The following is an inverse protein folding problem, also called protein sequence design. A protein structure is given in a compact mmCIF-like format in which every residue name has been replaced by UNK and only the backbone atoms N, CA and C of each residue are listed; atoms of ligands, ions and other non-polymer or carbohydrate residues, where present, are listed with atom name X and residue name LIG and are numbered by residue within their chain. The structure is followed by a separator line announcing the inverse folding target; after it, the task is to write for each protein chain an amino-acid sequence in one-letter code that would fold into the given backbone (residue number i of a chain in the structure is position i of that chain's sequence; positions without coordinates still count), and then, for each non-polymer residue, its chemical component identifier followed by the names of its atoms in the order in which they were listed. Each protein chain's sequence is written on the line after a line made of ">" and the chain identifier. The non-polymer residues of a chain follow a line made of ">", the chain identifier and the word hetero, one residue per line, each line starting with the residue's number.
data_IF_172761192090
#
_entry.id   IF_172761192090
#
_cell.length_a   1.000
_cell.length_b   1.000
_cell.length_c   1.000
_cell.angle_alpha   90.00
_cell.angle_beta   90.00
_cell.angle_gamma   90.00
#
_symmetry.space_group_name_H-M   'P 1'
#
loop_
_entity.id
_entity.type
_entity.pdbx_description
1 polymer ?
#
# COMPACT_ATOMS: atom_id res chain seq x y z
N UNK A 1 39.68 33.25 -35.32
CA UNK A 1 38.21 32.78 -35.10
C UNK A 1 37.86 31.25 -35.25
N UNK A 2 37.91 30.85 -33.43
CA UNK A 2 37.94 29.52 -33.12
C UNK A 2 37.44 29.02 -31.90
N UNK A 3 36.84 29.86 -30.88
CA UNK A 3 36.22 29.88 -29.75
C UNK A 3 34.85 30.00 -29.37
N UNK A 4 34.22 30.64 -30.26
CA UNK A 4 32.95 30.94 -29.60
C UNK A 4 31.39 29.93 -30.17
N UNK A 5 32.06 28.55 -30.57
CA UNK A 5 31.16 28.06 -31.08
C UNK A 5 31.00 26.62 -29.96
N UNK A 6 31.86 26.44 -28.94
CA UNK A 6 31.73 25.33 -27.78
C UNK A 6 30.94 25.98 -26.42
N UNK A 7 30.87 27.04 -26.72
CA UNK A 7 30.06 28.09 -25.21
C UNK A 7 28.55 27.51 -25.31
N UNK A 8 27.82 27.85 -26.74
CA UNK A 8 26.96 27.69 -26.69
C UNK A 8 26.46 26.63 -26.39
N UNK A 9 26.59 25.33 -26.97
CA UNK A 9 26.59 23.98 -27.08
C UNK A 9 26.39 23.28 -25.51
N UNK A 10 26.60 24.30 -24.88
CA UNK A 10 27.62 23.96 -23.30
C UNK A 10 26.34 24.46 -22.26
N UNK A 11 25.85 25.71 -23.17
CA UNK A 11 24.46 26.40 -22.21
C UNK A 11 23.13 25.57 -22.31
N UNK A 12 23.17 24.89 -24.11
CA UNK A 12 21.97 23.71 -24.20
C UNK A 12 21.85 22.61 -23.49
N UNK A 13 22.53 21.78 -22.62
CA UNK A 13 23.15 21.07 -21.75
C UNK A 13 22.63 21.15 -20.17
N UNK A 14 22.85 22.63 -19.42
CA UNK A 14 22.08 23.05 -18.50
C UNK A 14 21.06 23.94 -18.87
N UNK A 15 20.53 23.40 -19.88
CA UNK A 15 18.64 23.85 -20.04
C UNK A 15 18.30 22.04 -20.02
N UNK A 16 18.42 21.25 -19.20
CA UNK A 16 17.73 19.88 -18.93
C UNK A 16 15.93 20.48 -18.29
N UNK A 17 15.01 19.90 -18.99
CA UNK A 17 14.21 20.03 -18.96
C UNK A 17 13.73 20.17 -17.45
N UNK A 18 13.67 21.31 -16.39
CA UNK A 18 13.16 21.06 -15.53
C UNK A 18 11.75 20.31 -15.54
N UNK A 19 11.65 19.30 -14.56
CA UNK A 19 10.62 18.56 -14.83
C UNK A 19 10.00 18.84 -13.52
N UNK A 20 8.89 19.41 -14.42
CA UNK A 20 8.23 20.10 -12.95
C UNK A 20 7.73 19.10 -12.04
N UNK A 21 7.52 19.39 -10.32
CA UNK A 21 7.51 18.39 -9.50
C UNK A 21 5.83 18.70 -9.76
N UNK A 22 5.50 18.58 -10.82
CA UNK A 22 3.71 19.26 -10.20
C UNK A 22 2.39 18.25 -10.43
N UNK A 23 3.56 17.05 -11.55
CA UNK A 23 2.71 15.89 -11.92
C UNK A 23 1.99 14.70 -10.58
N UNK A 24 2.03 15.81 -9.05
CA UNK A 24 1.63 15.08 -8.27
C UNK A 24 0.76 15.14 -7.34
N UNK A 25 -0.18 16.16 -8.15
CA UNK A 25 -1.09 16.81 -7.07
C UNK A 25 -2.43 15.89 -7.01
N UNK A 26 -2.97 15.48 -5.90
CA UNK A 26 -4.16 14.69 -5.85
C UNK A 26 -5.58 15.33 -7.25
N UNK A 27 -6.14 14.06 -7.24
CA UNK A 27 -6.97 14.56 -8.26
C UNK A 27 -8.49 14.77 -8.15
N UNK A 28 -8.55 14.27 -6.35
CA UNK A 28 -9.86 14.55 -5.80
C UNK A 28 -9.25 15.47 -4.49
N UNK A 29 -8.39 15.40 -3.76
CA UNK A 29 -8.31 16.02 -2.56
C UNK A 29 -7.08 17.28 -2.79
N UNK A 30 -7.77 18.33 -4.04
CA UNK A 30 -6.64 19.06 -4.26
C UNK A 30 -6.26 20.48 -3.00
N UNK A 31 -7.46 20.32 -2.22
CA UNK A 31 -7.89 21.69 -1.37
C UNK A 31 -7.08 21.06 0.31
N UNK A 32 -7.14 19.64 0.20
CA UNK A 32 -6.22 18.93 2.10
C UNK A 32 -5.07 19.41 2.05
N UNK A 33 -4.79 18.88 3.32
CA UNK A 33 -3.11 18.65 3.77
C UNK A 33 -2.60 17.70 2.87
N UNK A 34 -1.30 17.82 2.57
CA UNK A 34 -0.38 16.58 1.51
C UNK A 34 0.61 16.48 2.47
N UNK A 35 0.58 15.27 2.89
CA UNK A 35 1.75 14.36 4.15
C UNK A 35 2.62 13.89 2.99
N UNK A 36 4.08 14.01 2.97
CA UNK A 36 4.92 12.99 2.50
C UNK A 36 4.87 12.06 3.43
N UNK A 37 5.27 10.62 2.87
CA UNK A 37 4.96 9.01 3.31
C UNK A 37 6.48 8.78 4.01
N UNK A 38 6.69 8.42 4.82
CA UNK A 38 7.81 7.69 5.54
C UNK A 38 8.25 6.35 5.65
N UNK A 39 9.04 5.49 5.35
CA UNK A 39 9.19 4.34 6.07
C UNK A 39 8.59 3.39 5.33
N UNK A 40 8.60 3.06 3.86
CA UNK A 40 8.40 2.18 2.99
C UNK A 40 9.73 2.00 2.06
N UNK A 41 10.95 2.96 2.35
CA UNK A 41 12.23 2.60 2.13
C UNK A 41 12.99 2.74 3.42
N UNK A 42 14.30 1.88 3.04
CA UNK A 42 15.04 1.73 4.05
C UNK A 42 15.33 0.10 4.50
N UNK A 43 16.16 -0.03 5.97
CA UNK A 43 16.85 -1.19 6.43
C UNK A 43 15.59 -2.22 6.71
N UNK A 44 14.03 -1.64 6.93
CA UNK A 44 13.23 -2.89 7.30
C UNK A 44 11.65 -1.89 5.96
N UNK A 45 11.92 -1.82 4.80
CA UNK A 45 11.07 -1.29 4.01
C UNK A 45 9.25 -1.93 4.60
N UNK A 46 8.78 -1.11 4.49
CA UNK A 46 7.17 -1.41 4.61
C UNK A 46 6.76 -1.91 6.33
N UNK A 47 7.50 -2.02 7.06
CA UNK A 47 7.75 -2.39 9.05
C UNK A 47 7.11 -1.39 9.79
N UNK A 48 7.37 0.27 9.06
CA UNK A 48 6.59 1.24 10.08
C UNK A 48 6.66 2.55 9.04
N UNK A 49 5.39 2.60 9.38
CA UNK A 49 5.27 3.79 8.04
C UNK A 49 4.74 4.71 8.85
N UNK A 50 5.17 6.16 8.47
CA UNK A 50 4.73 7.17 8.62
C UNK A 50 4.21 8.49 7.65
N UNK A 51 3.26 9.07 8.14
CA UNK A 51 2.42 10.31 7.49
C UNK A 51 1.42 11.20 8.30
N UNK A 52 1.33 12.21 8.29
CA UNK A 52 0.96 13.56 9.21
C UNK A 52 1.12 13.41 10.23
N UNK A 53 0.40 13.11 11.27
CA UNK A 53 0.05 12.44 12.75
C UNK A 53 -0.14 11.03 13.25
N UNK A 54 -0.20 10.00 12.11
CA UNK A 54 0.07 9.26 11.78
C UNK A 54 1.28 7.88 11.96
N UNK A 55 1.06 6.90 12.82
CA UNK A 55 2.17 6.26 12.76
C UNK A 55 2.01 4.39 12.71
N UNK A 56 1.88 4.18 11.44
CA UNK A 56 1.48 2.34 11.01
C UNK A 56 2.85 1.66 11.52
N UNK A 57 2.56 0.55 11.93
CA UNK A 57 3.15 -0.58 12.15
C UNK A 57 2.86 -1.91 11.43
N UNK A 58 3.84 -2.69 10.99
CA UNK A 58 2.95 -3.85 10.17
C UNK A 58 3.77 -5.04 10.62
N UNK A 59 3.23 -5.94 10.73
CA UNK A 59 3.87 -7.67 10.93
C UNK A 59 3.70 -8.53 10.00
N UNK A 60 4.53 -9.17 9.56
CA UNK A 60 3.74 -10.32 8.45
C UNK A 60 4.45 -11.81 8.86
N UNK A 61 3.91 -12.48 9.43
CA UNK A 61 4.72 -13.68 10.09
C UNK A 61 4.24 -14.97 8.83
N UNK A 62 5.04 -15.79 8.60
CA UNK A 62 4.97 -17.34 8.36
C UNK A 62 4.14 -18.41 9.02
N UNK A 63 3.11 -18.66 8.86
CA UNK A 63 2.23 -20.07 9.70
C UNK A 63 3.34 -21.15 9.49
N UNK A 64 3.83 -21.55 8.19
CA UNK A 64 4.28 -22.63 7.87
C UNK A 64 6.23 -22.42 8.00
N UNK A 65 6.63 -22.04 8.62
CA UNK A 65 8.12 -22.24 8.01
C UNK A 65 8.48 -23.13 9.37
N UNK A 66 9.03 -24.19 8.47
CA UNK A 66 9.55 -24.86 9.23
C UNK A 66 8.74 -25.94 10.58
N UNK A 67 8.28 -27.11 10.38
CA UNK A 67 7.83 -28.27 11.35
C UNK A 67 7.00 -29.67 10.42
N UNK A 68 7.94 -30.36 9.90
CA UNK A 68 7.10 -31.90 9.63
C UNK A 68 6.37 -31.83 8.23
N UNK A 69 6.71 -32.03 7.57
CA UNK A 69 6.16 -32.22 6.13
C UNK A 69 5.67 -33.47 6.17
N UNK A 70 4.17 -33.95 6.61
CA UNK A 70 3.64 -35.60 6.46
C UNK A 70 3.13 -35.34 5.12
N UNK A 71 3.60 -36.59 4.73
CA UNK A 71 2.92 -37.22 3.01
C UNK A 71 1.92 -36.86 2.57
N UNK A 72 0.92 -36.18 3.03
CA UNK A 72 -0.73 -35.86 2.70
C UNK A 72 -0.39 -34.65 2.67
N UNK A 73 0.59 -33.67 2.76
CA UNK A 73 0.21 -32.29 2.18
C UNK A 73 1.50 -31.88 1.39
N UNK A 74 1.79 -32.62 0.58
CA UNK A 74 2.48 -32.76 -0.70
C UNK A 74 1.41 -32.08 -1.95
N UNK A 75 0.20 -31.96 -1.74
CA UNK A 75 -1.23 -31.34 -2.70
C UNK A 75 -1.77 -30.45 -2.65
N UNK A 76 -1.27 -29.44 -1.23
CA UNK A 76 -1.61 -28.11 -0.86
C UNK A 76 -0.38 -27.69 -0.38
N UNK A 77 0.52 -27.13 -0.99
CA UNK A 77 1.68 -25.98 -0.73
C UNK A 77 1.11 -24.60 -0.50
N UNK A 78 0.08 -24.11 0.19
CA UNK A 78 -0.42 -23.05 0.80
C UNK A 78 0.09 -22.37 1.51
N UNK A 79 0.93 -21.84 1.13
CA UNK A 79 1.70 -21.20 2.76
C UNK A 79 1.09 -20.19 2.80
N UNK A 80 0.61 -20.00 4.52
CA UNK A 80 -0.14 -19.54 4.91
C UNK A 80 0.35 -18.29 5.99
N UNK A 81 0.29 -16.39 5.09
CA UNK A 81 0.96 -15.53 5.91
C UNK A 81 -0.41 -14.99 7.08
N UNK A 82 0.32 -14.84 8.21
CA UNK A 82 -0.52 -13.80 8.88
C UNK A 82 -0.09 -12.65 9.04
N UNK A 83 -0.50 -11.26 8.52
CA UNK A 83 -0.32 -9.93 8.33
C UNK A 83 -1.35 -8.96 9.28
N UNK A 84 -0.40 -8.91 10.68
CA UNK A 84 -0.59 -7.52 12.00
C UNK A 84 -0.56 -6.21 11.23
N UNK A 85 -1.34 -5.49 10.98
CA UNK A 85 -1.09 -4.37 10.85
C UNK A 85 -1.67 -3.10 12.09
N UNK A 86 -1.00 -2.19 12.67
CA UNK A 86 -1.56 -1.18 13.57
C UNK A 86 -0.97 -0.08 13.10
N UNK A 87 -2.19 1.01 13.37
CA UNK A 87 -2.33 2.55 13.13
C UNK A 87 -2.16 3.34 14.57
N UNK A 88 -1.62 4.34 14.82
CA UNK A 88 -2.01 5.56 16.19
C UNK A 88 -2.12 6.52 15.93
N UNK A 89 -2.02 7.53 16.45
CA UNK A 89 -2.57 9.30 16.29
C UNK A 89 -1.69 9.11 17.33
N UNK A 90 -1.69 10.83 17.23
CA UNK A 90 -0.98 11.50 18.37
C UNK A 90 -1.36 11.60 19.51
N UNK A 91 -2.77 11.50 19.39
CA UNK A 91 -3.56 11.12 20.79
C UNK A 91 -3.50 10.30 21.52
N UNK A 92 -2.40 8.81 21.19
CA UNK A 92 -2.70 7.49 21.46
C UNK A 92 -4.10 6.67 21.45
N UNK A 93 -4.90 7.28 20.68
CA UNK A 93 -6.20 6.48 19.83
C UNK A 93 -5.29 5.40 18.63
N UNK A 94 -5.77 3.84 18.73
CA UNK A 94 -5.17 2.87 18.01
C UNK A 94 -6.50 2.10 17.04
N UNK A 95 -6.10 1.83 15.36
CA UNK A 95 -6.92 1.02 14.66
C UNK A 95 -5.92 -0.07 14.77
N UNK A 96 -6.58 -1.58 14.72
CA UNK A 96 -5.46 -2.38 14.14
C UNK A 96 -6.03 -3.59 12.98
N UNK A 97 -5.76 -3.71 11.94
CA UNK A 97 -6.32 -5.09 11.54
C UNK A 97 -5.77 -6.20 11.57
N UNK A 98 -5.84 -7.20 11.45
CA UNK A 98 -5.13 -8.62 11.54
C UNK A 98 -5.94 -9.50 10.49
N UNK A 99 -5.66 -9.76 9.71
CA UNK A 99 -5.64 -11.00 8.10
C UNK A 99 -4.75 -12.43 8.17
N UNK A 100 -5.55 -13.16 7.71
CA UNK A 100 -4.98 -14.50 7.19
C UNK A 100 -4.97 -14.65 5.52
N UNK A 101 -3.63 -14.49 4.85
CA UNK A 101 -3.46 -14.75 3.50
C UNK A 101 -3.06 -16.02 3.20
N UNK A 102 -4.05 -16.63 2.22
CA UNK A 102 -3.22 -18.38 1.95
C UNK A 102 -2.32 -17.87 0.24
N UNK A 103 -1.13 -18.45 0.03
CA UNK A 103 -0.56 -18.24 -0.90
C UNK A 103 -1.03 -19.46 -1.50
N UNK A 104 -1.38 -19.64 -2.02
CA UNK A 104 -1.48 -20.75 -3.32
C UNK A 104 -0.91 -20.88 -4.61
N UNK A 105 -0.30 -21.52 -4.91
CA UNK A 105 0.47 -21.51 -6.77
C UNK A 105 -0.55 -22.55 -6.98
N UNK A 106 -1.30 -22.59 -7.31
CA UNK A 106 -1.99 -24.03 -8.17
C UNK A 106 -1.51 -24.13 -9.71
N UNK A 107 -0.55 -24.90 -10.09
CA UNK A 107 -0.45 -25.84 -10.96
C UNK A 107 -1.41 -25.31 -12.29
N UNK A 108 -3.31 -26.12 -11.81
CA UNK A 108 -4.01 -26.21 -11.74
C UNK A 108 -4.41 -25.03 -12.85
N UNK A 109 -4.46 -23.86 -12.20
CA UNK A 109 -4.64 -22.62 -12.56
C UNK A 109 -4.23 -21.63 -13.70
N UNK A 110 -2.91 -22.42 -14.05
CA UNK A 110 -2.69 -21.71 -15.02
C UNK A 110 -2.86 -23.11 -16.39
N UNK A 111 -3.85 -24.04 -16.00
CA UNK A 111 -4.06 -25.40 -17.20
C UNK A 111 -5.83 -25.03 -17.29
N UNK A 112 -6.43 -24.55 -16.28
CA UNK A 112 -7.45 -24.22 -16.50
C UNK A 112 -7.84 -23.05 -16.93
N UNK A 113 -8.17 -22.25 -17.68
CA UNK A 113 -8.65 -20.94 -18.45
C UNK A 113 -9.07 -20.44 -17.06
N UNK A 114 -8.64 -19.23 -16.32
CA UNK A 114 -10.04 -18.28 -15.72
C UNK A 114 -10.48 -18.59 -14.81
N UNK A 115 -9.70 -19.17 -13.67
CA UNK A 115 -10.31 -18.75 -12.03
C UNK A 115 -8.94 -18.80 -10.90
N UNK A 116 -8.06 -17.43 -11.08
CA UNK A 116 -7.63 -16.94 -9.73
C UNK A 116 -8.27 -17.52 -8.86
N UNK A 117 -7.92 -18.91 -7.71
CA UNK A 117 -8.70 -18.45 -6.76
C UNK A 117 -8.81 -17.12 -5.68
N UNK A 118 -9.51 -16.33 -5.85
CA UNK A 118 -9.94 -14.73 -4.82
C UNK A 118 -9.54 -15.29 -3.75
N UNK A 119 -8.40 -14.78 -3.06
CA UNK A 119 -7.81 -15.17 -1.79
C UNK A 119 -8.81 -15.31 -0.62
N UNK A 120 -9.18 -16.29 -0.12
CA UNK A 120 -10.10 -16.31 1.15
C UNK A 120 -9.34 -15.56 2.37
N UNK A 121 -9.50 -13.83 2.47
CA UNK A 121 -9.35 -13.46 3.23
C UNK A 121 -10.19 -13.34 4.69
N UNK A 122 -10.02 -13.66 5.47
CA UNK A 122 -10.87 -13.43 6.62
C UNK A 122 -9.76 -12.50 7.89
N UNK A 123 -10.08 -11.42 8.40
CA UNK A 123 -9.63 -10.60 9.12
C UNK A 123 -10.40 -9.37 10.29
N UNK A 124 -10.09 -9.47 11.34
CA UNK A 124 -10.74 -8.55 12.01
C UNK A 124 -9.80 -7.27 12.19
N UNK A 125 -10.41 -6.08 12.16
CA UNK A 125 -10.18 -4.31 12.60
C UNK A 125 -11.04 -4.32 14.45
N UNK A 126 -9.81 -3.88 14.87
CA UNK A 126 -10.26 -3.08 16.04
C UNK A 126 -9.92 -1.94 16.35
N UNK A 127 -10.78 -0.83 16.81
CA UNK A 127 -10.40 0.33 17.53
C UNK A 127 -11.18 0.13 18.40
N UNK A 128 -10.17 1.01 18.83
CA UNK A 128 -11.00 0.84 20.78
C UNK A 128 -11.76 -0.35 21.07
N UNK A 129 -13.04 0.06 21.69
CA UNK A 129 -13.59 -1.32 22.14
C UNK A 129 -14.85 -1.94 20.80
N UNK A 130 -14.10 -1.26 19.90
CA UNK A 130 -15.05 -2.06 18.94
C UNK A 130 -14.29 -2.86 17.48
N UNK A 131 -15.21 -4.26 17.44
CA UNK A 131 -14.51 -5.02 16.52
C UNK A 131 -15.77 -5.10 15.02
N UNK A 132 -15.00 -5.21 14.11
CA UNK A 132 -15.55 -5.54 12.57
C UNK A 132 -14.70 -7.01 12.18
N UNK A 133 -15.27 -7.58 11.27
CA UNK A 133 -14.77 -9.16 10.58
C UNK A 133 -15.28 -8.17 9.07
N UNK A 134 -14.24 -9.09 8.62
CA UNK A 134 -14.09 -8.44 6.64
C UNK A 134 -13.62 -9.89 6.30
N UNK A 135 -14.13 -9.81 4.85
CA UNK A 135 -14.04 -11.13 4.06
C UNK A 135 -13.12 -10.33 3.10
N UNK A 136 -13.36 -9.27 2.82
CA UNK A 136 -12.58 -8.68 1.58
C UNK A 136 -11.77 -6.96 2.52
N UNK A 137 -10.14 -7.14 2.49
CA UNK A 137 -9.27 -5.82 2.60
C UNK A 137 -9.46 -4.80 2.14
N UNK A 138 -10.53 -4.54 0.83
CA UNK A 138 -10.38 -3.82 0.20
C UNK A 138 -11.73 -2.86 0.52
N UNK A 139 -13.18 -3.67 0.85
CA UNK A 139 -14.43 -3.24 1.16
C UNK A 139 -14.70 -3.45 2.28
N UNK A 140 -14.60 -2.48 3.52
CA UNK A 140 -14.99 -2.95 4.96
C UNK A 140 -16.23 -2.18 5.67
N UNK A 141 -17.05 -2.90 6.21
CA UNK A 141 -18.43 -2.37 6.74
C UNK A 141 -17.78 -1.88 8.04
N UNK A 142 -18.19 -0.29 8.23
CA UNK A 142 -18.07 0.23 9.13
C UNK A 142 -19.60 0.91 10.03
N UNK A 143 -20.36 0.13 10.80
CA UNK A 143 -21.66 0.33 11.24
C UNK A 143 -22.60 0.26 10.14
N UNK A 144 -23.12 1.72 9.32
CA UNK A 144 -23.89 2.06 8.12
C UNK A 144 -23.35 2.00 6.64
N UNK A 145 -22.10 2.66 7.47
CA UNK A 145 -21.26 3.30 6.09
C UNK A 145 -20.32 2.12 5.21
N UNK A 146 -19.94 2.12 4.64
CA UNK A 146 -18.98 1.23 3.42
C UNK A 146 -17.60 2.52 3.44
N UNK A 147 -16.25 1.68 3.70
CA UNK A 147 -15.24 2.24 3.30
C UNK A 147 -14.72 0.80 2.18
N UNK A 148 -13.93 1.94 0.81
CA UNK A 148 -13.51 1.35 -0.13
C UNK A 148 -12.21 1.94 -0.33
N UNK A 149 -11.33 0.62 -0.49
CA UNK A 149 -9.79 0.96 -1.41
C UNK A 149 -9.98 0.80 -2.36
N UNK A 150 -9.82 1.42 -3.40
CA UNK A 150 -8.97 1.01 -4.94
C UNK A 150 -7.98 1.47 -5.27
N UNK A 151 -7.31 0.48 -5.99
CA UNK A 151 -6.49 1.03 -7.01
C UNK A 151 -6.67 1.70 -8.49
N UNK A 152 -6.20 2.88 -8.72
CA UNK A 152 -6.59 3.60 -10.04
C UNK A 152 -5.47 3.04 -11.02
N UNK A 153 -6.00 2.19 -11.65
CA UNK A 153 -5.39 1.58 -12.85
C UNK A 153 -4.86 2.66 -14.18
N UNK A 154 -5.79 3.70 -13.99
CA UNK A 154 -5.83 4.94 -15.46
C UNK A 154 -5.00 6.04 -14.96
N UNK A 155 -4.28 5.98 -13.84
CA UNK A 155 -3.83 7.02 -13.37
C UNK A 155 -3.00 7.81 -14.31
N UNK A 156 -2.91 8.92 -14.65
CA UNK A 156 -1.43 9.39 -15.78
C UNK A 156 -0.63 9.61 -14.75
N UNK A 157 -0.02 9.49 -13.38
CA UNK A 157 0.80 9.73 -12.68
C UNK A 157 1.88 8.74 -12.90
N UNK A 158 3.08 9.10 -12.65
CA UNK A 158 4.37 8.32 -12.53
C UNK A 158 4.58 7.39 -11.80
N UNK A 159 3.41 6.96 -10.63
CA UNK A 159 3.96 5.98 -9.20
C UNK A 159 2.17 5.18 -9.53
N UNK A 160 2.15 4.35 -8.26
CA UNK A 160 0.83 3.93 -8.24
C UNK A 160 0.09 4.56 -7.42
N UNK A 161 -1.59 5.34 -7.75
CA UNK A 161 -2.13 5.57 -6.89
C UNK A 161 -3.50 4.92 -6.25
N UNK A 162 -3.99 5.06 -5.11
CA UNK A 162 -4.83 4.42 -4.24
C UNK A 162 -5.84 5.68 -3.84
N UNK A 163 -6.99 4.93 -3.74
CA UNK A 163 -8.10 6.24 -2.92
C UNK A 163 -8.88 5.13 -1.97
N UNK A 164 -8.92 5.96 -0.44
CA UNK A 164 -9.86 5.24 -0.05
C UNK A 164 -11.16 5.94 0.11
N UNK A 165 -12.37 5.69 -0.05
CA UNK A 165 -13.61 6.10 -0.09
C UNK A 165 -14.53 5.87 1.39
N UNK A 166 -15.47 6.81 1.58
CA UNK A 166 -16.43 6.51 2.53
C UNK A 166 -17.69 6.38 1.77
N UNK A 167 -18.35 5.76 1.39
CA UNK A 167 -20.09 5.85 0.59
C UNK A 167 -19.45 6.70 -0.32
N UNK A 168 -19.08 5.79 -0.94
CA UNK A 168 -18.28 6.63 -2.54
C UNK A 168 -17.75 7.71 -2.22
N UNK A 169 -17.73 8.11 -1.59
CA UNK A 169 -16.58 9.93 -1.11
C UNK A 169 -15.35 9.66 -0.84
N UNK A 170 -14.27 10.16 -1.71
CA UNK A 170 -12.97 10.11 -1.54
C UNK A 170 -12.42 10.63 0.13
N UNK A 171 -11.96 10.06 0.96
CA UNK A 171 -10.98 10.44 1.85
C UNK A 171 -10.11 10.63 2.08
N UNK A 172 -9.13 9.42 1.36
CA UNK A 172 -7.87 9.62 0.88
C UNK A 172 -7.33 9.45 -0.33
N UNK A 173 -6.62 10.58 -0.71
CA UNK A 173 -5.72 9.61 -2.20
C UNK A 173 -4.37 9.61 -1.77
N UNK A 174 -3.63 8.44 -1.91
CA UNK A 174 -1.91 7.88 -1.84
C UNK A 174 -1.74 7.78 -2.90
N UNK A 175 -0.56 8.38 -3.14
CA UNK A 175 0.58 8.31 -4.26
C UNK A 175 1.66 7.91 -3.95
N UNK A 176 2.09 6.68 -4.62
CA UNK A 176 3.14 5.95 -4.23
C UNK A 176 4.38 6.02 -5.30
N UNK A 177 5.46 6.22 -5.09
CA UNK A 177 7.17 6.07 -5.77
C UNK A 177 6.83 7.03 -6.96
N UNK A 178 6.19 8.51 -6.66
CA UNK A 178 5.97 9.22 -7.55
C UNK A 178 7.88 10.34 -7.88
N UNK A 179 7.85 10.35 -9.29
CA UNK A 179 9.23 10.35 -8.92
C UNK A 179 9.34 12.05 -9.23
N UNK A 180 10.79 12.30 -8.84
CA UNK A 180 11.07 13.67 -8.14
C UNK A 180 11.97 14.20 -9.30
N UNK A 181 12.77 13.10 -9.84
CA UNK A 181 14.07 13.97 -11.22
C UNK A 181 15.29 12.69 -10.20
N UNK A 182 16.17 12.48 -11.50
CA UNK A 182 17.50 11.72 -10.88
C UNK A 182 16.78 10.57 -10.62
N UNK A 183 17.31 10.10 -9.21
CA UNK A 183 16.89 8.64 -8.76
C UNK A 183 16.48 8.84 -7.58
N UNK A 184 15.31 10.22 -7.25
CA UNK A 184 14.83 10.33 -6.19
C UNK A 184 13.27 9.80 -6.41
N UNK A 185 12.71 9.44 -5.35
CA UNK A 185 11.02 8.98 -5.54
C UNK A 185 10.89 9.58 -4.19
N UNK A 186 9.87 10.25 -3.95
CA UNK A 186 8.49 10.05 -2.75
C UNK A 186 7.36 9.67 -2.54
N UNK A 187 6.73 9.13 -1.58
CA UNK A 187 5.26 8.58 -1.60
C UNK A 187 4.58 9.74 -0.82
N UNK A 188 3.32 10.06 -1.24
CA UNK A 188 2.65 11.01 -1.09
C UNK A 188 0.93 10.84 -0.46
N UNK A 189 0.43 11.78 0.42
CA UNK A 189 -0.66 11.02 1.20
C UNK A 189 -1.57 12.68 0.65
N UNK A 190 -2.94 12.71 0.78
CA UNK A 190 -3.89 13.66 1.02
C UNK A 190 -5.17 12.93 2.07
N UNK A 191 -5.39 13.64 3.09
CA UNK A 191 -6.49 13.04 3.74
C UNK A 191 -7.54 14.33 4.12
N UNK A 192 -8.42 13.78 4.12
CA UNK A 192 -10.02 14.81 4.39
C UNK A 192 -9.54 14.82 6.03
N UNK A 193 -9.55 16.01 6.89
CA UNK A 193 -9.47 15.87 7.98
C UNK A 193 -10.88 16.46 8.59
N UNK A 194 -11.43 16.99 7.86
CA UNK A 194 -13.12 17.42 8.20
C UNK A 194 -13.74 16.18 8.75
N UNK A 195 -13.43 14.98 8.53
CA UNK A 195 -14.09 13.72 9.26
C UNK A 195 -13.84 13.18 10.34
N UNK A 196 -14.46 12.43 11.02
CA UNK A 196 -14.48 12.19 12.69
C UNK A 196 -13.39 11.66 12.77
N UNK A 197 -12.52 11.70 13.78
CA UNK A 197 -11.95 10.57 14.42
C UNK A 197 -11.22 9.61 13.83
N UNK A 198 -13.10 8.64 13.92
CA UNK A 198 -13.00 7.43 14.03
C UNK A 198 -12.71 6.94 12.51
N UNK A 199 -12.77 7.84 11.82
CA UNK A 199 -12.90 7.99 10.31
C UNK A 199 -12.10 8.11 9.90
N UNK A 200 -10.87 8.99 10.09
CA UNK A 200 -9.30 9.65 10.06
C UNK A 200 -8.80 8.51 10.19
N UNK A 201 -9.16 7.37 11.83
CA UNK A 201 -8.47 6.55 11.98
C UNK A 201 -8.12 5.09 11.04
N UNK A 202 -9.55 4.54 11.02
CA UNK A 202 -9.73 3.80 9.68
C UNK A 202 -9.21 4.11 8.23
N UNK A 203 -9.07 5.58 7.67
CA UNK A 203 -8.47 5.87 6.42
C UNK A 203 -6.98 5.86 6.68
N UNK A 204 -6.18 6.19 8.09
CA UNK A 204 -4.82 5.89 8.13
C UNK A 204 -4.88 4.67 8.52
N UNK A 205 -5.33 3.49 8.68
CA UNK A 205 -5.15 2.32 8.51
C UNK A 205 -5.44 1.62 7.21
N UNK A 206 -5.99 2.22 6.35
CA UNK A 206 -6.43 1.55 5.29
C UNK A 206 -5.22 2.40 4.22
N UNK A 207 -5.14 3.34 4.24
CA UNK A 207 -3.62 4.19 3.62
C UNK A 207 -2.27 3.21 3.90
N UNK A 208 -2.12 3.01 5.18
CA UNK A 208 -1.15 2.01 5.66
C UNK A 208 -1.42 0.62 4.98
N UNK A 209 -2.05 -0.06 5.00
CA UNK A 209 -2.32 -1.20 4.58
C UNK A 209 -1.92 -0.69 2.74
N UNK A 210 -2.77 -0.15 1.97
CA UNK A 210 -2.26 0.10 0.60
C UNK A 210 -0.58 0.45 0.83
N UNK A 211 0.06 1.19 1.39
CA UNK A 211 1.47 1.74 1.44
C UNK A 211 1.90 0.34 1.51
N UNK A 212 1.96 -1.13 1.99
CA UNK A 212 2.21 -1.85 2.76
C UNK A 212 2.00 -3.06 1.62
N UNK A 213 0.78 -3.51 1.14
CA UNK A 213 0.01 -4.14 0.56
C UNK A 213 1.21 -4.82 -0.26
N UNK A 214 1.61 -5.69 -0.60
CA UNK A 214 2.59 -6.77 -1.61
C UNK A 214 1.66 -7.64 -1.89
N UNK A 215 1.12 -7.94 -3.33
CA UNK A 215 0.67 -9.11 -3.75
C UNK A 215 1.62 -10.43 -2.83
N UNK A 216 0.82 -11.41 -2.75
CA UNK A 216 1.75 -12.54 -1.61
C UNK A 216 2.57 -12.64 -2.88
N UNK A 217 3.78 -12.64 -2.74
CA UNK A 217 5.26 -13.28 -3.13
C UNK A 217 5.23 -14.77 -2.51
N UNK A 218 4.65 -15.71 -2.93
CA UNK A 218 5.25 -17.33 -2.62
C UNK A 218 6.59 -17.45 -2.70
N UNK A 219 7.49 -17.88 -1.79
CA UNK A 219 8.60 -18.25 -1.66
C UNK A 219 9.17 -19.31 -2.51
N UNK A 220 9.75 -18.94 -3.89
CA UNK A 220 9.91 -19.53 -4.61
C UNK A 220 10.93 -20.43 -4.04
N UNK A 221 10.32 -21.99 -3.81
CA UNK A 221 11.36 -22.44 -3.39
C UNK A 221 12.97 -22.67 -4.07
N UNK A 222 13.86 -22.09 -3.32
CA UNK A 222 15.27 -21.92 -3.81
C UNK A 222 15.12 -23.61 -3.79
N UNK A 223 15.44 -24.00 -5.34
CA UNK A 223 16.42 -25.50 -6.05
C UNK A 223 17.45 -25.28 -5.81
N UNK A 224 17.78 -25.37 -4.55
CA UNK A 224 19.14 -26.16 -4.86
C UNK A 224 19.28 -27.30 -5.73
N UNK A 225 20.18 -26.83 -6.90
CA UNK A 225 20.48 -28.29 -6.96
C UNK A 225 22.11 -28.15 -6.77
#
# INVERSE_FOLDING_TARGET
>A
MKYYICWLASLLLLSGCTVNPADSEAEYLKNTPRYTMEGRQGYMPGRDIRFGQYHGSVEKDWVNAHGIRILGDMLSDDSLQKVSLKVRDSAHHSASIGYRQACGWDLLSFLNDGMIKLFDFKGKIHMGNKVWTFDDPTRIRFGTQWFGLDKDELSNTSGEVYTVTLDDNVVAELHLSVYLGGLSQADYVWMDESQSADVQLMTALLVTYAATYAPPQCHESENRI
#
